data_IF_565893405680
#
_entry.id   IF_565893405680
#
_cell.length_a   1.000
_cell.length_b   1.000
_cell.length_c   1.000
_cell.angle_alpha   90.00
_cell.angle_beta   90.00
_cell.angle_gamma   90.00
#
_symmetry.space_group_name_H-M   'P 1'
#
loop_
_entity.id
_entity.type
_entity.pdbx_description
1 polymer ?
#
# COMPACT_ATOMS: atom_id res chain seq x y z
N UNK A 1 -3.59 3.93 24.09
CA UNK A 1 -3.61 3.45 22.69
C UNK A 1 -2.51 4.17 22.12
N UNK A 2 -2.01 3.27 21.08
CA UNK A 2 -0.69 3.81 20.23
C UNK A 2 -1.79 3.72 18.86
N UNK A 3 -1.76 5.27 18.54
CA UNK A 3 -2.69 5.37 17.68
C UNK A 3 -2.25 4.67 16.21
N UNK A 4 -2.71 3.70 15.77
CA UNK A 4 -1.84 3.11 14.36
C UNK A 4 -2.68 3.28 12.92
N UNK A 5 -2.82 4.52 12.95
CA UNK A 5 -3.52 5.35 11.90
C UNK A 5 -2.46 5.50 11.02
N UNK A 6 -1.18 5.63 10.85
CA UNK A 6 0.02 5.42 10.01
C UNK A 6 -0.10 4.28 9.38
N UNK A 7 -0.74 2.66 10.13
CA UNK A 7 -0.67 1.53 8.98
C UNK A 7 -1.80 2.10 8.00
N UNK A 8 -3.09 2.46 8.52
CA UNK A 8 -3.71 2.94 7.20
C UNK A 8 -3.61 3.52 6.57
N UNK A 9 -2.96 4.95 6.75
CA UNK A 9 -2.09 5.74 5.39
C UNK A 9 -1.56 5.52 4.77
N UNK A 10 -0.82 4.75 5.08
CA UNK A 10 0.71 3.74 4.30
C UNK A 10 0.11 2.75 3.47
N UNK A 11 -1.28 1.91 4.10
CA UNK A 11 -1.63 0.80 2.73
C UNK A 11 -2.71 2.05 1.91
N UNK A 12 -2.98 3.10 1.92
CA UNK A 12 -3.43 3.81 0.97
C UNK A 12 -2.64 4.12 0.21
N UNK A 13 -1.35 4.63 0.50
CA UNK A 13 -0.24 5.02 -0.36
C UNK A 13 0.04 3.75 -1.56
N UNK A 14 -0.47 2.25 -1.23
CA UNK A 14 -0.12 1.73 -2.26
C UNK A 14 -1.51 1.03 -3.13
N UNK A 15 -3.02 1.76 -3.22
CA UNK A 15 -3.56 1.38 -3.52
C UNK A 15 -3.23 2.11 -4.86
N UNK A 16 -4.03 1.76 -5.96
CA UNK A 16 -4.44 2.75 -7.21
C UNK A 16 -4.27 4.43 -7.49
N UNK A 17 -4.40 4.90 -7.33
CA UNK A 17 -3.97 6.05 -7.62
C UNK A 17 -5.71 6.86 -7.92
N UNK A 18 -6.09 7.51 -7.12
CA UNK A 18 -7.56 8.43 -8.09
C UNK A 18 -7.21 9.59 -7.20
N UNK A 19 -8.61 10.74 -7.51
CA UNK A 19 -8.35 12.13 -7.14
C UNK A 19 -8.52 12.31 -5.46
N UNK A 20 -9.45 11.51 -5.09
CA UNK A 20 -9.61 11.21 -3.77
C UNK A 20 -8.41 10.96 -2.84
N UNK A 21 -7.73 10.64 -3.46
CA UNK A 21 -6.57 9.95 -2.63
C UNK A 21 -4.98 10.69 -2.50
N UNK A 22 -5.09 12.03 -3.16
CA UNK A 22 -4.43 13.11 -3.24
C UNK A 22 -3.37 13.69 -1.77
N UNK A 23 -4.38 13.71 -0.93
CA UNK A 23 -3.94 14.19 0.21
C UNK A 23 -3.16 13.29 1.69
N UNK A 24 -2.79 12.08 0.90
CA UNK A 24 -2.38 11.07 1.90
C UNK A 24 -1.62 11.27 1.98
N UNK A 25 0.00 11.69 0.94
CA UNK A 25 1.21 11.76 1.06
C UNK A 25 1.34 12.73 2.27
N UNK A 26 0.65 13.92 2.28
CA UNK A 26 1.19 14.76 3.34
C UNK A 26 0.51 14.31 4.37
N UNK A 27 -0.99 14.08 4.79
CA UNK A 27 -1.26 13.15 6.07
C UNK A 27 0.08 12.22 6.72
N UNK A 28 0.25 11.40 6.12
CA UNK A 28 1.38 10.33 6.29
C UNK A 28 2.72 10.74 6.41
N UNK A 29 3.51 11.85 6.13
CA UNK A 29 4.48 12.46 6.08
C UNK A 29 4.04 13.05 7.76
N UNK A 30 3.04 13.95 7.74
CA UNK A 30 3.38 14.92 8.94
C UNK A 30 2.79 13.56 10.14
N UNK A 31 2.18 12.51 10.07
CA UNK A 31 2.25 11.12 11.11
C UNK A 31 3.59 10.95 11.73
N UNK A 32 4.69 10.49 10.47
CA UNK A 32 6.02 10.31 10.55
C UNK A 32 7.20 11.06 11.23
N UNK A 33 6.65 12.43 10.63
CA UNK A 33 7.63 13.71 10.87
C UNK A 33 7.49 13.85 12.49
N UNK A 34 6.56 13.46 13.28
CA UNK A 34 5.94 13.61 14.46
C UNK A 34 6.85 12.51 15.44
N UNK A 35 7.12 11.44 14.92
CA UNK A 35 8.11 10.21 15.83
C UNK A 35 9.72 10.52 15.24
N UNK A 36 10.34 11.09 13.97
CA UNK A 36 11.34 11.02 13.74
C UNK A 36 11.14 12.39 12.39
N UNK A 37 11.62 13.21 13.39
CA UNK A 37 12.09 14.57 12.47
C UNK A 37 12.79 14.36 11.32
N UNK A 38 14.03 13.58 11.84
CA UNK A 38 14.91 13.28 10.30
C UNK A 38 14.13 12.60 9.62
N UNK A 39 13.04 12.16 9.72
CA UNK A 39 12.28 11.62 8.02
C UNK A 39 11.84 12.84 7.14
N UNK A 40 11.67 13.77 7.66
CA UNK A 40 10.82 15.17 7.19
C UNK A 40 11.27 15.62 5.88
N UNK A 41 12.80 15.51 5.45
CA UNK A 41 13.86 16.08 4.47
C UNK A 41 13.09 14.89 3.27
N UNK A 42 13.59 13.87 3.11
CA UNK A 42 12.78 12.44 2.16
C UNK A 42 11.33 12.47 1.70
N UNK A 43 10.73 12.26 2.90
CA UNK A 43 9.01 12.71 3.16
C UNK A 43 8.28 13.64 1.92
N UNK A 44 9.39 15.11 2.39
CA UNK A 44 9.12 16.36 1.67
C UNK A 44 9.11 16.36 0.62
N UNK A 45 10.10 15.81 -0.16
CA UNK A 45 10.53 15.29 -1.17
C UNK A 45 9.97 14.57 -2.22
N UNK A 46 9.30 13.42 -1.60
CA UNK A 46 8.07 12.52 -1.87
C UNK A 46 7.02 13.10 -2.12
N UNK A 47 6.59 13.72 -1.42
CA UNK A 47 5.56 14.32 -1.22
C UNK A 47 5.08 15.66 -2.59
N UNK A 48 5.96 16.08 -2.43
CA UNK A 48 6.12 17.03 -3.44
C UNK A 48 6.30 16.57 -4.61
N UNK A 49 7.18 15.47 -5.03
CA UNK A 49 7.69 15.24 -6.27
C UNK A 49 6.03 14.40 -6.93
N UNK A 50 4.86 13.50 -6.31
CA UNK A 50 4.15 13.27 -6.51
C UNK A 50 2.68 14.52 -6.72
N UNK A 51 3.13 15.22 -6.06
CA UNK A 51 1.93 16.78 -6.40
C UNK A 51 2.41 17.15 -7.44
N UNK A 52 3.62 17.23 -8.02
CA UNK A 52 4.11 18.10 -9.37
C UNK A 52 3.28 16.89 -10.54
N UNK A 53 2.90 15.79 -10.31
CA UNK A 53 2.81 14.80 -11.74
C UNK A 53 1.42 14.76 -11.61
N UNK A 54 0.84 14.70 -12.99
CA UNK A 54 -0.81 14.76 -12.98
C UNK A 54 -0.98 13.19 -12.80
N UNK A 55 -2.17 12.87 -12.27
CA UNK A 55 -3.01 11.76 -11.93
C UNK A 55 -3.03 11.04 -13.00
N UNK A 56 -2.74 10.98 -14.06
CA UNK A 56 -2.09 9.97 -15.08
C UNK A 56 -0.97 9.36 -15.21
N UNK A 57 -0.20 10.28 -14.79
CA UNK A 57 1.40 9.68 -14.80
C UNK A 57 1.65 9.10 -13.27
N UNK A 58 0.98 8.90 -12.28
CA UNK A 58 0.65 8.31 -11.16
C UNK A 58 0.43 7.01 -11.50
N UNK A 59 -1.19 7.06 -12.13
CA UNK A 59 -1.81 5.64 -12.52
C UNK A 59 -0.83 4.56 -13.23
N UNK A 60 0.06 5.23 -14.02
CA UNK A 60 0.51 4.62 -15.46
C UNK A 60 1.93 4.31 -14.76
N UNK A 61 2.62 5.03 -13.42
CA UNK A 61 3.76 4.45 -12.56
C UNK A 61 3.37 3.33 -11.63
N UNK A 62 1.71 3.60 -11.10
CA UNK A 62 1.52 2.37 -10.13
C UNK A 62 1.31 1.63 -11.36
N UNK A 63 0.64 1.41 -12.45
CA UNK A 63 0.22 -0.29 -13.15
C UNK A 63 1.77 -0.57 -13.74
N UNK A 64 2.67 0.16 -14.20
CA UNK A 64 4.31 -0.30 -14.53
C UNK A 64 5.05 -1.29 -13.37
N UNK A 65 4.47 -0.33 -12.17
CA UNK A 65 5.38 -1.05 -10.57
C UNK A 65 4.33 -2.47 -9.78
N UNK A 66 3.70 -2.24 -9.91
CA UNK A 66 2.73 -3.42 -8.79
C UNK A 66 1.49 -4.03 -9.69
N UNK A 67 1.22 -4.19 -11.16
CA UNK A 67 0.02 -4.86 -11.44
C UNK A 67 0.18 -5.45 -13.02
N UNK A 68 0.29 -4.91 -14.29
CA UNK A 68 0.63 -5.68 -15.33
C UNK A 68 1.72 -6.99 -15.40
N UNK A 69 2.90 -5.81 -15.85
CA UNK A 69 4.10 -6.61 -15.48
C UNK A 69 4.79 -6.05 -13.97
N UNK A 70 4.05 -6.08 -12.75
CA UNK A 70 5.01 -5.80 -11.61
C UNK A 70 6.24 -6.09 -11.75
N UNK A 71 7.07 -4.74 -11.45
CA UNK A 71 8.28 -4.76 -10.82
C UNK A 71 8.53 -5.30 -9.49
N UNK A 72 7.41 -5.48 -8.73
CA UNK A 72 7.05 -5.87 -7.45
C UNK A 72 5.25 -5.78 -6.77
N UNK A 73 5.51 -7.26 -6.66
CA UNK A 73 4.26 -7.76 -6.24
C UNK A 73 3.08 -7.12 -5.23
N UNK A 74 2.38 -7.01 -4.60
CA UNK A 74 1.76 -6.61 -4.06
C UNK A 74 1.13 -7.47 -3.08
N UNK A 75 1.21 -8.59 -3.77
CA UNK A 75 0.63 -9.96 -3.39
C UNK A 75 1.42 -10.63 -2.74
N UNK A 76 1.89 -10.90 -1.14
CA UNK A 76 2.57 -11.60 -0.24
C UNK A 76 2.92 -13.22 -0.64
N UNK A 77 1.76 -13.57 -0.88
CA UNK A 77 1.90 -15.34 -1.37
C UNK A 77 2.43 -15.35 -2.74
N UNK A 78 2.37 -14.60 -3.41
CA UNK A 78 3.05 -14.66 -4.78
C UNK A 78 4.68 -14.18 -4.86
N UNK A 79 4.79 -12.85 -4.12
CA UNK A 79 6.57 -12.74 -3.71
C UNK A 79 6.85 -14.16 -3.22
N UNK A 80 6.19 -14.98 -2.10
CA UNK A 80 6.84 -16.18 -1.44
C UNK A 80 6.63 -17.27 -2.03
N UNK A 81 5.90 -17.30 -2.75
CA UNK A 81 5.19 -18.76 -3.64
C UNK A 81 5.25 -18.74 -5.05
N UNK A 82 5.05 -17.88 -5.68
CA UNK A 82 4.85 -17.77 -6.92
C UNK A 82 3.66 -18.43 -7.45
N UNK A 83 3.55 -19.19 -8.45
CA UNK A 83 2.50 -19.86 -8.98
C UNK A 83 2.50 -21.56 -8.25
N UNK A 84 3.21 -21.93 -7.07
CA UNK A 84 3.04 -22.95 -6.31
C UNK A 84 2.20 -23.45 -5.86
N UNK A 85 1.38 -24.55 -5.48
CA UNK A 85 0.54 -24.64 -4.94
C UNK A 85 0.51 -24.44 -3.14
N UNK A 86 0.94 -24.26 -2.75
CA UNK A 86 1.80 -23.35 -1.39
C UNK A 86 0.77 -22.04 -0.94
N UNK A 87 0.85 -21.18 -2.61
CA UNK A 87 0.05 -19.96 -2.23
C UNK A 87 -1.21 -20.42 -2.36
N UNK A 88 -1.57 -20.93 -2.85
CA UNK A 88 -3.27 -21.71 -2.14
C UNK A 88 -3.63 -21.69 -0.87
N UNK A 89 -2.59 -22.54 -0.13
CA UNK A 89 -2.78 -22.88 0.87
C UNK A 89 -2.54 -21.68 1.96
N UNK A 90 -1.52 -21.10 1.59
CA UNK A 90 -1.24 -19.37 1.95
C UNK A 90 -2.52 -18.94 2.27
N UNK A 91 -3.07 -18.78 0.73
CA UNK A 91 -4.14 -17.84 0.63
C UNK A 91 -6.01 -18.12 1.50
N UNK A 92 -5.91 -19.34 1.54
CA UNK A 92 -6.64 -19.97 2.74
C UNK A 92 -6.55 -20.02 3.94
N UNK A 93 -4.99 -19.65 4.22
CA UNK A 93 -4.87 -19.55 5.74
C UNK A 93 -5.13 -17.70 6.04
N UNK A 94 -4.58 -17.05 5.27
CA UNK A 94 -4.71 -15.46 5.75
C UNK A 94 -5.91 -14.78 5.48
N UNK A 95 -6.79 -15.65 4.72
CA UNK A 95 -7.85 -15.34 4.53
C UNK A 95 -8.58 -15.54 6.16
N UNK A 96 -8.68 -16.87 6.73
CA UNK A 96 -9.03 -17.15 7.67
C UNK A 96 -8.90 -15.55 8.82
N UNK A 97 -7.14 -15.44 8.63
CA UNK A 97 -6.82 -14.47 9.68
C UNK A 97 -7.63 -13.07 9.46
N UNK A 98 -7.46 -12.50 8.50
CA UNK A 98 -8.11 -11.15 7.85
C UNK A 98 -9.65 -11.14 8.68
N UNK A 99 -10.38 -12.67 8.20
CA UNK A 99 -11.80 -12.64 9.02
C UNK A 99 -11.85 -12.50 10.24
N UNK A 100 -11.22 -13.31 11.45
CA UNK A 100 -10.57 -13.26 12.82
C UNK A 100 -10.39 -11.24 13.09
N UNK A 101 -9.35 -10.93 12.57
CA UNK A 101 -9.20 -9.50 12.23
C UNK A 101 -10.37 -8.59 12.33
N UNK A 102 -11.49 -9.24 11.54
CA UNK A 102 -12.84 -8.20 11.03
C UNK A 102 -12.00 -7.26 9.70
N UNK A 103 -11.00 -7.47 9.38
CA UNK A 103 -10.52 -6.92 8.26
C UNK A 103 -11.34 -6.96 7.14
N UNK A 104 -12.00 -5.42 6.49
CA UNK A 104 -12.20 -5.84 5.04
C UNK A 104 -11.32 -5.41 3.56
N UNK A 105 -11.14 -6.79 3.02
CA UNK A 105 -10.27 -6.87 1.79
C UNK A 105 -11.06 -6.58 0.89
N UNK A 106 -12.23 -5.67 0.62
CA UNK A 106 -12.73 -5.74 -0.22
C UNK A 106 -13.09 -6.28 -1.26
N UNK A 107 -12.36 -6.08 -3.09
CA UNK A 107 -12.20 -6.57 -4.07
C UNK A 107 -10.40 -7.63 -4.01
N UNK A 108 -9.55 -7.48 -3.22
CA UNK A 108 -8.54 -7.73 -3.57
C UNK A 108 -8.32 -8.92 -2.98
N UNK A 109 -7.50 -9.31 -3.35
CA UNK A 109 -6.92 -11.41 -2.52
C UNK A 109 -6.31 -11.02 -1.02
N UNK A 110 -6.76 -11.59 -0.19
CA UNK A 110 -6.82 -11.26 1.33
C UNK A 110 -5.13 -11.41 1.47
N UNK A 111 -4.29 -11.31 0.78
CA UNK A 111 -2.97 -11.23 1.34
C UNK A 111 -2.36 -9.96 0.28
N UNK A 112 -2.92 -9.12 -0.15
CA UNK A 112 -3.04 -7.73 -0.72
C UNK A 112 -2.67 -6.53 0.00
N UNK A 113 -1.16 -6.46 -0.08
CA UNK A 113 -0.14 -5.73 0.88
C UNK A 113 -1.14 -4.37 1.73
N UNK A 114 -1.94 -3.67 0.97
CA UNK A 114 -3.17 -2.60 1.53
C UNK A 114 -4.03 -3.21 2.35
N UNK A 115 -4.36 -4.42 2.57
CA UNK A 115 -5.40 -5.01 3.13
C UNK A 115 -4.77 -5.43 4.87
#
# INVERSE_FOLDING_TARGET
MKDLTHYTLLAEMFRYPSDDMKDYPEKWNEILSRYDDSLRPPLDRFTAHIREKPLSFQQEYYISTFDVQAMCFLDIGYVLYGEDYRRGIFLVNIKKEQIKAKNDCGSELPDHLPN
#
